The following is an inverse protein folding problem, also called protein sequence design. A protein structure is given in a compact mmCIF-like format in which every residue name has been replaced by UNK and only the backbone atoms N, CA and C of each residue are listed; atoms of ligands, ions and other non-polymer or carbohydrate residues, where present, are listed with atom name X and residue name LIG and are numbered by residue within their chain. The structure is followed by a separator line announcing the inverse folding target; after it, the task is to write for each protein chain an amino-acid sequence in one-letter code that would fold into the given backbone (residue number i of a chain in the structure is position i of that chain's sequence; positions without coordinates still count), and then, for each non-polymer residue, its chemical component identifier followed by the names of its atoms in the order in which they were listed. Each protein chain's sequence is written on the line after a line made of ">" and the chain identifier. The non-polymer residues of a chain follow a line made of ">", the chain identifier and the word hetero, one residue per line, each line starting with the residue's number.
data_IF_122316080479
#
_entry.id   IF_122316080479
#
_cell.length_a   1.000
_cell.length_b   1.000
_cell.length_c   1.000
_cell.angle_alpha   90.00
_cell.angle_beta   90.00
_cell.angle_gamma   90.00
#
_symmetry.space_group_name_H-M   'P 1'
#
loop_
_entity.id
_entity.type
_entity.pdbx_description
1 polymer ?
#
# COMPACT_ATOMS: atom_id res chain seq x y z
N UNK A 1 31.07 -2.43 -14.57
CA UNK A 1 29.32 -2.72 -14.37
C UNK A 1 28.45 -2.04 -13.37
N UNK A 2 28.28 -0.81 -13.60
CA UNK A 2 27.25 0.26 -12.95
C UNK A 2 26.43 -0.58 -11.74
N UNK A 3 26.31 -0.54 -11.04
CA UNK A 3 25.74 -0.88 -9.74
C UNK A 3 24.01 0.01 -9.77
N UNK A 4 23.49 -0.27 -10.92
CA UNK A 4 22.17 0.07 -11.23
C UNK A 4 21.17 -0.16 -9.83
N UNK A 5 20.87 1.05 -9.22
CA UNK A 5 20.39 1.01 -7.83
C UNK A 5 18.37 0.15 -8.36
N UNK A 6 18.11 -0.22 -7.78
CA UNK A 6 17.26 -1.23 -7.81
C UNK A 6 16.14 -0.20 -8.29
N UNK A 7 15.28 -0.13 -9.49
CA UNK A 7 14.28 0.80 -8.96
C UNK A 7 12.86 0.20 -8.81
N UNK A 8 12.46 0.22 -8.04
CA UNK A 8 11.24 -0.65 -7.92
C UNK A 8 10.36 0.14 -7.09
N UNK A 9 8.80 0.32 -7.44
CA UNK A 9 7.55 1.19 -7.10
C UNK A 9 6.58 0.59 -6.06
N UNK A 10 6.19 1.22 -5.25
CA UNK A 10 4.73 0.65 -4.78
C UNK A 10 3.58 0.87 -5.17
N UNK A 11 2.40 -0.01 -5.07
CA UNK A 11 0.85 0.56 -4.90
C UNK A 11 0.48 -0.09 -3.99
N UNK A 12 -0.44 0.93 -3.62
CA UNK A 12 -1.08 1.06 -2.11
C UNK A 12 -2.19 1.12 -2.01
N UNK A 13 -3.00 0.52 -1.33
CA UNK A 13 -4.12 0.37 -1.19
C UNK A 13 -4.76 0.91 -0.03
N UNK A 14 -4.55 2.48 0.25
CA UNK A 14 -4.55 3.27 1.66
C UNK A 14 -6.04 2.55 2.39
N UNK A 15 -6.90 2.62 1.86
CA UNK A 15 -8.32 2.23 2.71
C UNK A 15 -8.05 0.61 3.51
N UNK A 16 -7.81 0.15 2.72
CA UNK A 16 -7.21 -1.24 3.03
C UNK A 16 -5.94 -1.80 4.15
N UNK A 17 -5.29 -0.83 3.60
CA UNK A 17 -3.56 -0.24 4.83
C UNK A 17 -3.96 -0.05 6.27
N UNK A 18 -5.05 0.89 6.27
CA UNK A 18 -5.34 1.95 7.36
C UNK A 18 -6.14 1.36 8.08
N UNK A 19 -7.27 0.86 7.59
CA UNK A 19 -8.60 -0.44 8.43
C UNK A 19 -8.02 -1.31 9.02
N UNK A 20 -6.69 -1.76 8.34
CA UNK A 20 -6.56 -3.15 8.59
C UNK A 20 -5.37 -2.93 9.76
N UNK A 21 -4.69 -1.87 9.79
CA UNK A 21 -3.44 -1.21 10.99
C UNK A 21 -4.57 -0.93 12.27
N UNK A 22 -6.14 -0.35 12.00
CA UNK A 22 -6.00 0.06 13.20
C UNK A 22 -7.12 -0.98 14.20
N UNK A 23 -7.47 -1.98 13.13
CA UNK A 23 -7.94 -3.86 13.87
C UNK A 23 -6.63 -3.94 14.28
N UNK A 24 -5.32 -3.81 14.29
CA UNK A 24 -4.34 -4.10 15.43
C UNK A 24 -4.03 -3.22 16.34
N UNK A 25 -4.93 -2.29 16.58
CA UNK A 25 -4.91 -1.11 17.53
C UNK A 25 -3.62 -0.03 18.15
N UNK A 26 -3.31 0.39 16.46
CA UNK A 26 -2.48 1.15 16.18
C UNK A 26 -2.61 1.99 15.13
N UNK A 27 -2.06 3.13 15.21
CA UNK A 27 -2.13 4.32 13.46
C UNK A 27 -0.64 4.43 12.77
N UNK A 28 -0.38 3.57 11.59
CA UNK A 28 0.71 3.93 11.18
C UNK A 28 0.63 5.56 10.88
N UNK A 29 2.09 5.55 11.17
CA UNK A 29 3.10 6.73 11.04
C UNK A 29 3.52 6.93 9.04
N UNK A 30 3.02 7.23 8.54
CA UNK A 30 3.03 7.28 6.85
C UNK A 30 4.49 7.60 6.28
N UNK A 31 5.10 8.98 7.09
CA UNK A 31 6.44 9.64 6.69
C UNK A 31 7.12 7.91 6.92
N UNK A 32 7.31 7.21 8.17
CA UNK A 32 8.56 6.20 8.84
C UNK A 32 7.76 4.92 7.65
N UNK A 33 6.57 5.07 7.25
CA UNK A 33 6.49 4.27 6.34
C UNK A 33 6.66 3.81 4.97
N UNK A 34 6.91 5.21 4.33
CA UNK A 34 7.72 5.97 3.36
C UNK A 34 9.01 5.38 3.15
N UNK A 35 9.83 5.83 4.46
CA UNK A 35 11.24 5.19 4.60
C UNK A 35 11.14 3.91 4.48
N UNK A 36 10.62 3.24 5.50
CA UNK A 36 10.57 1.76 5.15
C UNK A 36 10.11 0.99 4.20
N UNK A 37 9.56 1.56 3.43
CA UNK A 37 9.36 1.24 2.03
C UNK A 37 10.75 1.54 0.81
N UNK A 38 11.51 2.57 0.74
CA UNK A 38 12.57 3.11 0.33
C UNK A 38 13.70 2.05 1.20
N UNK A 39 13.70 1.63 2.23
CA UNK A 39 15.19 1.55 2.76
C UNK A 39 15.20 -0.41 2.42
N UNK A 40 13.79 -0.94 2.78
CA UNK A 40 13.82 -2.49 2.48
C UNK A 40 13.60 -2.83 1.09
N UNK A 41 13.21 -2.17 0.37
CA UNK A 41 12.31 -2.36 -0.64
C UNK A 41 13.11 -2.02 -2.18
N UNK A 42 13.85 -0.89 -1.87
CA UNK A 42 14.41 0.24 -2.59
C UNK A 42 13.05 0.70 -3.52
N UNK A 43 11.96 0.92 -2.87
CA UNK A 43 11.13 1.95 -3.49
C UNK A 43 11.66 3.33 -3.61
N UNK A 44 11.21 3.60 -5.47
CA UNK A 44 11.77 5.31 -5.47
C UNK A 44 10.54 5.84 -5.98
N UNK A 45 9.07 5.32 -6.06
CA UNK A 45 8.07 6.07 -6.15
C UNK A 45 7.06 4.83 -5.65
N UNK A 46 6.09 5.41 -4.51
CA UNK A 46 5.08 4.99 -3.76
C UNK A 46 3.82 5.89 -4.41
N UNK A 47 2.58 4.92 -4.78
CA UNK A 47 1.72 5.44 -5.30
C UNK A 47 0.57 4.69 -4.41
N UNK A 48 0.08 5.83 -3.65
CA UNK A 48 -1.09 5.90 -2.63
C UNK A 48 -2.61 6.01 -3.18
N UNK A 49 -3.67 4.90 -3.44
CA UNK A 49 -4.85 5.33 -4.12
C UNK A 49 -5.50 5.01 -2.60
N UNK A 50 -6.41 6.59 -2.83
CA UNK A 50 -7.07 6.95 -1.84
C UNK A 50 -8.15 7.69 -2.25
N UNK A 51 -9.45 7.25 -1.88
CA UNK A 51 -10.78 7.96 -1.81
C UNK A 51 -11.12 9.29 -1.86
N UNK A 52 -11.42 10.46 -2.42
CA UNK A 52 -11.13 11.92 -2.45
C UNK A 52 -12.46 12.12 -1.44
N UNK A 53 -12.02 13.15 -0.54
CA UNK A 53 -13.33 13.41 0.82
C UNK A 53 -12.81 14.92 0.69
N UNK A 54 -13.71 15.81 0.53
CA UNK A 54 -13.66 17.07 0.61
C UNK A 54 -13.19 17.37 2.31
N UNK A 55 -12.27 18.27 2.43
CA UNK A 55 -12.31 18.89 4.22
C UNK A 55 -10.96 17.72 4.53
N UNK A 56 -10.15 17.03 3.85
CA UNK A 56 -9.16 16.08 4.11
C UNK A 56 -8.05 16.45 3.46
N UNK A 57 -7.89 17.86 2.91
CA UNK A 57 -6.75 18.69 2.46
C UNK A 57 -5.48 18.55 2.88
N UNK A 58 -5.45 18.83 4.62
CA UNK A 58 -4.13 18.54 5.53
C UNK A 58 -3.61 17.24 5.28
N UNK A 59 -4.43 16.49 5.61
CA UNK A 59 -3.84 14.89 5.63
C UNK A 59 -3.59 14.81 4.22
N UNK A 60 -4.00 14.36 2.61
CA UNK A 60 -3.36 14.64 1.50
C UNK A 60 -2.19 15.12 1.37
N UNK A 61 -1.84 16.62 1.87
CA UNK A 61 -1.00 17.55 1.85
C UNK A 61 0.35 16.83 2.77
N UNK A 62 0.13 16.16 4.14
CA UNK A 62 0.82 15.41 4.70
C UNK A 62 1.64 14.14 3.95
N UNK A 63 0.60 13.27 3.35
CA UNK A 63 1.03 12.20 2.65
C UNK A 63 1.97 11.90 1.51
N UNK A 64 1.68 13.47 1.00
CA UNK A 64 2.95 14.15 -0.56
C UNK A 64 4.03 14.31 -0.06
N UNK A 65 4.26 15.20 1.16
CA UNK A 65 5.08 15.83 1.76
C UNK A 65 6.05 14.40 2.02
N UNK A 66 5.45 13.55 2.78
CA UNK A 66 5.74 12.63 3.34
C UNK A 66 6.67 11.51 1.75
N UNK A 67 6.41 12.36 1.09
CA UNK A 67 6.57 10.81 -0.26
C UNK A 67 5.92 10.16 -1.47
N UNK A 68 4.86 10.67 -0.78
CA UNK A 68 3.73 9.67 -1.89
C UNK A 68 3.24 10.16 -2.91
N UNK A 69 2.89 9.78 -4.00
CA UNK A 69 2.09 9.98 -5.00
C UNK A 69 0.48 9.62 -5.06
N UNK A 70 -0.47 10.70 -4.73
CA UNK A 70 -1.54 10.37 -4.25
C UNK A 70 -2.53 10.19 -4.95
N UNK A 71 -3.46 9.15 -5.68
CA UNK A 71 -4.00 8.89 -6.87
C UNK A 71 -5.15 8.30 -6.34
N UNK A 72 -6.05 9.93 -6.51
CA UNK A 72 -7.33 10.52 -6.08
C UNK A 72 -8.69 9.97 -6.99
N UNK A 73 -9.44 8.91 -6.09
CA UNK A 73 -10.67 8.84 -7.01
C UNK A 73 -11.90 9.64 -5.99
N UNK A 74 -12.29 10.11 -7.08
CA UNK A 74 -13.77 10.98 -5.91
C UNK A 74 -14.59 10.03 -5.45
N UNK A 75 -15.45 10.29 -4.33
CA UNK A 75 -16.19 9.30 -3.45
C UNK A 75 -17.08 9.62 -4.09
N UNK A 76 -18.40 8.55 -3.79
CA UNK A 76 -20.09 9.04 -3.87
C UNK A 76 -20.58 9.28 -2.57
N UNK A 77 -20.61 9.36 -1.74
CA UNK A 77 -21.52 9.74 -0.70
C UNK A 77 -23.06 9.42 -0.77
N UNK A 78 -23.98 7.68 -0.57
CA UNK A 78 -24.77 7.97 -0.26
C UNK A 78 -25.43 8.71 0.61
N UNK A 79 -27.06 8.80 0.79
CA UNK A 79 -27.96 9.24 1.15
C UNK A 79 -28.16 8.57 2.58
N UNK A 80 -27.29 7.32 3.31
CA UNK A 80 -27.13 6.50 4.36
C UNK A 80 -26.31 7.01 5.13
N UNK A 81 -25.21 8.08 4.58
CA UNK A 81 -23.69 8.32 5.15
C UNK A 81 -22.65 7.13 4.71
N UNK A 82 -23.05 6.46 3.71
CA UNK A 82 -21.70 5.09 3.28
C UNK A 82 -20.97 5.77 2.21
N UNK A 83 -19.61 5.70 2.49
CA UNK A 83 -19.16 6.31 1.08
C UNK A 83 -18.65 5.08 -0.01
N UNK A 84 -19.07 5.18 -0.95
CA UNK A 84 -18.56 4.00 -1.73
C UNK A 84 -17.39 4.46 -2.84
N UNK A 85 -16.48 4.14 -3.22
CA UNK A 85 -15.26 4.21 -3.59
C UNK A 85 -14.07 3.40 -3.46
N UNK A 86 -14.10 2.26 -4.18
CA UNK A 86 -12.89 1.61 -3.37
C UNK A 86 -12.02 2.28 -4.66
N UNK A 87 -10.39 2.05 -4.73
CA UNK A 87 -9.67 2.39 -5.38
C UNK A 87 -9.07 1.65 -6.10
N UNK A 88 -9.73 0.08 -6.77
CA UNK A 88 -9.24 -0.79 -6.73
C UNK A 88 -8.97 -1.15 -8.55
N UNK A 89 -9.74 -0.33 -9.31
CA UNK A 89 -9.25 -0.04 -10.72
C UNK A 89 -7.98 0.47 -11.04
N UNK A 90 -8.16 1.48 -10.57
CA UNK A 90 -7.13 2.76 -10.47
C UNK A 90 -5.54 1.88 -10.30
N UNK A 91 -5.29 1.30 -9.24
CA UNK A 91 -4.35 0.48 -9.00
C UNK A 91 -3.82 -0.33 -9.72
N UNK A 92 -4.76 -1.05 -9.87
CA UNK A 92 -4.36 -2.23 -11.08
C UNK A 92 -4.10 -1.54 -12.32
N UNK A 93 -5.07 -0.45 -12.91
CA UNK A 93 -4.52 0.71 -14.33
C UNK A 93 -2.90 1.21 -14.03
N UNK A 94 -2.87 1.64 -12.83
CA UNK A 94 -1.72 2.24 -12.78
C UNK A 94 -0.47 1.54 -12.04
N UNK A 95 -0.93 0.51 -12.09
CA UNK A 95 0.26 -0.56 -11.89
C UNK A 95 0.78 -1.15 -13.66
N UNK A 96 -0.30 -0.95 -14.11
CA UNK A 96 -0.16 -1.63 -15.32
C UNK A 96 0.53 0.12 -16.77
N UNK A 97 -0.01 0.69 -16.47
CA UNK A 97 0.69 2.60 -16.97
C UNK A 97 2.06 2.35 -16.77
N UNK A 98 2.90 2.41 -14.91
CA UNK A 98 4.11 2.31 -14.83
C UNK A 98 4.91 1.17 -15.21
N UNK A 99 4.12 -0.20 -15.57
CA UNK A 99 4.76 -1.39 -15.85
C UNK A 99 6.55 -1.45 -16.38
N UNK A 100 6.58 -0.86 -17.79
CA UNK A 100 7.55 -0.29 -18.06
C UNK A 100 8.71 0.40 -17.36
N UNK A 101 8.15 0.89 -16.57
CA UNK A 101 8.70 2.02 -15.83
C UNK A 101 9.34 1.67 -14.47
N UNK A 102 9.38 0.45 -13.69
CA UNK A 102 9.37 -0.16 -12.73
C UNK A 102 10.71 -1.70 -12.70
N UNK A 103 11.71 -2.15 -12.08
CA UNK A 103 11.47 -3.38 -12.48
C UNK A 103 11.04 -4.26 -11.59
N UNK A 104 10.49 -4.44 -10.27
CA UNK A 104 9.82 -4.68 -9.19
C UNK A 104 8.51 -3.64 -9.07
N UNK A 105 7.33 -4.66 -8.64
CA UNK A 105 5.84 -3.58 -7.56
C UNK A 105 6.24 -4.59 -6.72
N UNK A 106 6.26 -3.70 -5.26
CA UNK A 106 5.59 -4.50 -4.44
C UNK A 106 3.78 -3.97 -4.28
N UNK A 107 3.05 -4.86 -3.88
CA UNK A 107 1.85 -4.80 -3.45
C UNK A 107 1.69 -4.47 -2.33
N UNK A 108 0.66 -3.57 -1.95
CA UNK A 108 0.89 -3.19 -0.27
C UNK A 108 -1.14 -3.27 -0.06
N UNK A 109 -1.79 -4.70 0.62
CA UNK A 109 -2.69 -5.05 0.62
C UNK A 109 -3.16 -6.20 1.40
N UNK A 110 -3.99 -6.68 1.76
CA UNK A 110 -4.73 -7.34 2.34
C UNK A 110 -5.82 -8.51 1.47
N UNK A 111 -6.60 -7.44 0.66
CA UNK A 111 -7.24 -8.16 -0.49
C UNK A 111 -7.39 -8.88 -1.29
N UNK A 112 -8.35 -9.24 -1.69
CA UNK A 112 -8.16 -10.79 -2.68
C UNK A 112 -8.45 -10.48 -4.27
N UNK A 113 -8.84 -9.11 -4.22
CA UNK A 113 -9.64 -8.74 -5.42
C UNK A 113 -8.38 -8.40 -6.33
N UNK A 114 -7.09 -8.30 -5.36
CA UNK A 114 -5.83 -8.27 -6.27
C UNK A 114 -5.01 -9.42 -6.67
N UNK A 115 -5.39 -10.33 -6.64
CA UNK A 115 -4.94 -11.87 -6.74
C UNK A 115 -4.81 -11.76 -8.16
N UNK A 116 -5.67 -11.38 -9.06
CA UNK A 116 -5.45 -11.40 -10.55
C UNK A 116 -4.18 -10.94 -10.66
N UNK A 117 -3.90 -9.53 -10.31
CA UNK A 117 -2.58 -8.02 -10.49
C UNK A 117 -1.43 -9.44 -10.33
N UNK A 118 -1.69 -9.52 -9.01
CA UNK A 118 -0.38 -10.30 -8.21
C UNK A 118 0.46 -11.81 -8.72
N UNK A 119 -0.79 -12.62 -9.52
CA UNK A 119 -0.31 -13.81 -9.82
C UNK A 119 0.25 -13.60 -11.28
N UNK A 120 -0.53 -12.39 -12.16
CA UNK A 120 0.01 -11.57 -13.71
C UNK A 120 1.76 -10.91 -12.85
N UNK A 121 1.79 -10.61 -12.05
CA UNK A 121 3.23 -9.89 -11.92
C UNK A 121 4.13 -10.85 -11.80
N UNK A 122 3.65 -11.90 -10.68
CA UNK A 122 4.82 -13.28 -10.53
C UNK A 122 4.66 -13.90 -11.81
N UNK A 123 4.28 -14.22 -12.70
CA UNK A 123 4.65 -14.69 -13.80
C UNK A 123 5.19 -14.18 -14.76
N UNK A 124 5.25 -12.73 -14.64
CA UNK A 124 6.49 -11.93 -15.64
C UNK A 124 7.27 -11.83 -14.95
N UNK A 125 7.55 -12.47 -13.63
CA UNK A 125 8.92 -12.39 -12.89
C UNK A 125 8.63 -10.59 -12.66
N UNK A 126 7.71 -9.84 -12.28
CA UNK A 126 7.96 -8.41 -11.76
C UNK A 126 7.35 -8.01 -10.80
N UNK A 127 7.25 -9.15 -9.70
CA UNK A 127 6.53 -8.79 -8.23
C UNK A 127 7.43 -9.34 -7.42
N UNK A 128 7.65 -7.84 -6.49
CA UNK A 128 9.07 -7.97 -5.29
C UNK A 128 8.31 -8.40 -3.96
N UNK A 129 7.63 -8.06 -3.66
CA UNK A 129 6.46 -8.46 -2.34
C UNK A 129 5.17 -8.18 -2.34
N UNK A 130 4.46 -9.23 -1.69
CA UNK A 130 3.12 -8.40 -1.09
C UNK A 130 3.32 -8.29 0.18
N UNK A 131 2.96 -7.37 0.80
CA UNK A 131 2.85 -6.40 2.18
C UNK A 131 1.42 -6.62 2.77
N UNK A 132 1.33 -7.42 3.55
CA UNK A 132 -0.21 -7.77 4.21
C UNK A 132 -0.22 -7.22 5.46
N UNK A 133 -1.28 -5.97 5.34
CA UNK A 133 -0.99 -5.29 7.05
C UNK A 133 -1.30 -6.38 8.15
N UNK A 134 -2.30 -7.17 8.20
CA UNK A 134 -2.40 -7.93 8.82
C UNK A 134 -2.92 -9.42 9.04
N UNK A 135 -1.35 -10.37 9.45
CA UNK A 135 -1.56 -11.21 8.97
C UNK A 135 -2.68 -12.43 9.63
N UNK A 136 -3.45 -11.71 10.76
CA UNK A 136 -4.97 -12.82 11.34
C UNK A 136 -5.78 -12.45 9.82
N UNK A 137 -5.60 -11.06 9.30
CA UNK A 137 -7.39 -10.70 8.43
C UNK A 137 -6.69 -10.73 7.01
N UNK A 138 -6.75 -11.26 5.89
CA UNK A 138 -6.55 -11.28 4.35
C UNK A 138 -7.07 -12.20 3.70
N UNK A 139 -7.36 -11.71 2.61
CA UNK A 139 -7.83 -12.55 1.95
C UNK A 139 -7.24 -13.87 1.94
N UNK A 140 -7.68 -14.99 2.01
CA UNK A 140 -7.51 -16.58 1.33
C UNK A 140 -7.30 -17.00 0.13
N UNK A 141 -7.33 -15.94 -0.95
CA UNK A 141 -6.64 -15.90 -2.25
C UNK A 141 -5.07 -15.75 -2.70
N UNK A 142 -4.93 -14.66 -1.06
CA UNK A 142 -3.30 -14.25 -1.01
C UNK A 142 -2.31 -15.61 -0.39
N UNK A 143 -3.16 -16.58 -0.06
CA UNK A 143 -2.37 -17.51 0.83
C UNK A 143 -2.63 -18.82 -0.17
N UNK A 144 -2.38 -18.68 -1.47
CA UNK A 144 -2.48 -19.71 -2.62
C UNK A 144 -1.11 -19.42 -2.55
N UNK A 145 -0.10 -20.95 -3.18
CA UNK A 145 0.73 -21.58 -2.97
C UNK A 145 1.71 -20.65 -3.74
N UNK A 146 1.64 -19.68 -5.00
CA UNK A 146 2.30 -19.33 -5.59
C UNK A 146 2.61 -17.41 -4.84
N UNK A 147 1.84 -17.35 -4.16
CA UNK A 147 1.78 -15.78 -3.44
C UNK A 147 2.57 -16.10 -2.32
N UNK A 148 2.68 -17.25 -1.34
CA UNK A 148 3.27 -17.31 -0.01
C UNK A 148 4.85 -16.49 -0.34
N UNK A 149 5.97 -17.03 -1.00
CA UNK A 149 6.98 -16.61 -1.10
C UNK A 149 7.13 -15.04 -0.88
N UNK A 150 6.16 -14.33 -1.65
CA UNK A 150 5.88 -12.92 -1.57
C UNK A 150 5.70 -12.26 -0.60
N UNK A 151 4.74 -13.02 0.25
CA UNK A 151 4.21 -12.19 1.54
C UNK A 151 4.95 -11.68 2.50
N UNK A 152 4.73 -10.58 3.20
CA UNK A 152 5.69 -9.56 4.09
C UNK A 152 4.31 -9.07 4.72
N UNK A 153 4.59 -9.22 6.27
CA UNK A 153 3.30 -8.70 7.42
C UNK A 153 3.63 -7.55 8.23
N UNK A 154 2.89 -6.43 8.39
CA UNK A 154 2.64 -5.14 9.07
C UNK A 154 2.90 -5.61 10.99
N UNK A 155 2.58 -6.44 11.23
CA UNK A 155 1.72 -7.31 12.66
C UNK A 155 2.92 -6.68 13.51
N UNK A 156 4.07 -6.39 13.37
CA UNK A 156 5.38 -6.29 14.67
C UNK A 156 6.18 -5.66 14.33
N UNK A 157 5.63 -4.77 13.42
CA UNK A 157 6.14 -3.41 13.11
C UNK A 157 5.55 -2.09 13.80
N UNK A 158 4.39 -1.97 14.76
CA UNK A 158 4.28 -1.18 15.61
C UNK A 158 5.55 -0.28 16.07
N UNK A 159 6.54 -0.50 16.67
CA UNK A 159 7.59 -0.05 17.18
C UNK A 159 7.81 0.68 16.74
N UNK A 160 8.16 0.31 14.87
CA UNK A 160 9.45 1.27 13.94
C UNK A 160 8.29 2.49 13.30
N UNK A 161 6.99 1.85 13.25
CA UNK A 161 5.98 2.22 11.84
C UNK A 161 4.79 3.24 12.56
N UNK A 162 4.62 2.63 13.71
CA UNK A 162 3.55 3.38 14.65
C UNK A 162 4.20 4.65 15.34
N UNK A 163 2.76 5.59 15.40
CA UNK A 163 3.10 6.70 16.50
C UNK A 163 3.86 6.15 17.68
N UNK A 164 4.42 6.83 18.07
CA UNK A 164 4.93 6.70 19.95
C UNK A 164 3.84 7.33 20.30
N UNK A 165 3.78 7.16 21.25
CA UNK A 165 2.59 7.53 22.80
C UNK A 165 3.85 9.16 23.09
N UNK A 166 3.56 10.11 22.82
CA UNK A 166 4.53 10.88 23.47
C UNK A 166 4.13 10.46 24.89
N UNK A 167 5.39 10.23 25.56
CA UNK A 167 5.69 10.43 26.99
C UNK A 167 5.14 11.71 27.52
N UNK A 168 3.72 11.69 27.94
CA UNK A 168 3.46 13.19 28.53
C UNK A 168 4.26 13.43 29.80
N UNK A 169 5.07 14.76 30.10
CA UNK A 169 5.60 15.21 30.46
C UNK A 169 5.83 14.65 31.92
#
# INVERSE_FOLDING_TARGET
>A
MSNKLKNNYAFIDSQNLNLSIRQLGWVLNFKHFRIYLKDKYNISKAFLFIGYIEGNNDLYKSLQEAGFICIFKPTLKYKDGTTKGNCDAELVLQTMIEYVNYEKAVIVTGDGDFYCLVKYLIEQKKLRAIIVPNRLKFSALLKFKICRPYLRFLNDLKGKLGYKKEKTP
#
